data_IF_675698092911
#
_entry.id   IF_675698092911
#
_cell.length_a   1.000
_cell.length_b   1.000
_cell.length_c   1.000
_cell.angle_alpha   90.00
_cell.angle_beta   90.00
_cell.angle_gamma   90.00
#
_symmetry.space_group_name_H-M   'P 1'
#
loop_
_entity.id
_entity.type
_entity.pdbx_description
1 polymer ?
#
# COMPACT_ATOMS: atom_id res chain seq x y z
N UNK A 1 -18.14 0.83 -6.74
CA UNK A 1 -19.13 1.23 -5.63
C UNK A 1 -18.76 1.09 -4.03
N UNK A 2 -18.95 -0.37 -3.69
CA UNK A 2 -18.24 -0.69 -2.18
C UNK A 2 -17.42 -0.04 -1.82
N UNK A 3 -15.99 -0.29 -2.54
CA UNK A 3 -14.71 0.66 -1.91
C UNK A 3 -15.37 1.76 -1.44
N UNK A 4 -15.74 2.79 -2.52
CA UNK A 4 -16.11 4.30 -1.96
C UNK A 4 -17.14 4.19 -0.73
N UNK A 5 -18.00 3.69 -0.53
CA UNK A 5 -18.93 3.39 0.55
C UNK A 5 -17.97 3.58 1.78
N UNK A 6 -17.20 2.18 1.92
CA UNK A 6 -16.58 2.06 2.75
C UNK A 6 -15.73 3.06 3.19
N UNK A 7 -14.85 3.59 1.98
CA UNK A 7 -13.93 4.51 2.38
C UNK A 7 -14.78 6.13 2.99
N UNK A 8 -15.78 6.29 2.09
CA UNK A 8 -16.60 7.57 2.85
C UNK A 8 -17.17 7.48 3.94
N UNK A 9 -18.06 6.30 4.07
CA UNK A 9 -18.90 6.18 5.44
C UNK A 9 -18.03 5.31 6.58
N UNK A 10 -16.79 4.70 6.28
CA UNK A 10 -16.59 3.89 7.12
C UNK A 10 -17.52 2.28 7.04
N UNK A 11 -16.33 1.19 7.14
CA UNK A 11 -17.08 -0.24 7.19
C UNK A 11 -17.92 -0.26 8.43
N UNK A 12 -18.24 0.10 9.15
CA UNK A 12 -19.38 -0.03 10.28
C UNK A 12 -20.54 0.44 9.43
N UNK A 13 -20.23 1.52 9.35
CA UNK A 13 -21.89 2.30 8.77
C UNK A 13 -22.09 2.24 7.33
N UNK A 14 -21.24 1.17 6.83
CA UNK A 14 -21.67 0.66 5.08
C UNK A 14 -22.83 -0.48 5.40
N UNK A 15 -23.86 -0.64 4.44
CA UNK A 15 -24.82 -1.22 4.72
C UNK A 15 -25.05 -1.87 2.69
N UNK A 16 -25.11 -3.21 2.64
CA UNK A 16 -25.24 -4.00 1.08
C UNK A 16 -26.19 -3.18 0.65
N UNK A 17 -27.48 -2.68 1.07
CA UNK A 17 -28.57 -2.03 0.67
C UNK A 17 -27.89 -0.94 -0.09
N UNK A 18 -26.99 0.57 0.50
CA UNK A 18 -26.63 1.11 0.16
C UNK A 18 -25.29 1.15 -1.40
N UNK A 19 -24.82 0.23 -0.95
CA UNK A 19 -24.17 -0.44 -2.44
C UNK A 19 -24.83 -0.60 -3.35
N UNK A 20 -25.67 -1.53 -3.60
CA UNK A 20 -26.60 -2.15 -4.03
C UNK A 20 -27.45 -0.84 -4.99
N UNK A 21 -27.85 0.42 -4.14
CA UNK A 21 -28.45 1.45 -4.83
C UNK A 21 -27.28 2.18 -5.73
N UNK A 22 -26.23 2.09 -4.69
CA UNK A 22 -25.09 3.24 -5.61
C UNK A 22 -24.70 2.50 -6.72
N UNK A 23 -24.30 1.46 -7.05
CA UNK A 23 -24.04 0.21 -7.88
C UNK A 23 -24.91 0.35 -9.04
N UNK A 24 -26.93 0.81 -8.59
CA UNK A 24 -27.69 0.58 -10.16
C UNK A 24 -28.12 -1.02 -10.05
N UNK A 25 -28.07 -1.37 -8.81
CA UNK A 25 -28.22 -2.90 -8.80
C UNK A 25 -29.70 -3.54 -7.96
N UNK A 26 -30.43 -4.19 -7.98
CA UNK A 26 -31.40 -4.35 -6.99
C UNK A 26 -30.65 -5.16 -5.62
N UNK A 27 -31.21 -5.14 -4.50
CA UNK A 27 -31.20 -5.98 -3.72
C UNK A 27 -31.14 -6.86 -3.55
N UNK A 28 -31.62 -8.24 -4.12
CA UNK A 28 -31.46 -9.21 -4.35
C UNK A 28 -30.86 -9.85 -5.24
N UNK A 29 -30.12 -8.51 -5.86
CA UNK A 29 -29.17 -9.04 -6.71
C UNK A 29 -27.70 -9.27 -6.20
N UNK A 30 -27.49 -7.87 -5.48
CA UNK A 30 -26.21 -7.89 -4.63
C UNK A 30 -26.12 -9.13 -3.18
N UNK A 31 -27.38 -9.51 -2.93
CA UNK A 31 -27.55 -10.65 -2.08
C UNK A 31 -27.36 -12.23 -2.45
N UNK A 32 -27.41 -12.40 -3.81
CA UNK A 32 -27.16 -13.20 -4.57
C UNK A 32 -25.67 -13.48 -4.65
N UNK A 33 -25.04 -12.76 -4.76
CA UNK A 33 -23.51 -12.97 -5.11
C UNK A 33 -22.47 -13.02 -3.68
N UNK A 34 -23.53 -12.25 -2.35
CA UNK A 34 -22.53 -11.66 -1.34
C UNK A 34 -23.57 -11.69 0.02
N UNK A 35 -23.06 -12.36 0.38
CA UNK A 35 -23.53 -13.08 2.13
C UNK A 35 -23.90 -11.91 3.09
N UNK A 36 -22.57 -11.16 3.06
CA UNK A 36 -22.24 -9.85 4.20
C UNK A 36 -21.37 -8.93 3.43
N UNK A 37 -21.00 -7.98 3.66
CA UNK A 37 -19.83 -6.94 3.81
C UNK A 37 -18.76 -7.12 3.85
N UNK A 38 -18.60 -8.46 4.42
CA UNK A 38 -17.31 -8.52 4.76
C UNK A 38 -16.51 -9.44 3.83
N UNK A 39 -17.71 -10.58 3.19
CA UNK A 39 -17.97 -11.04 1.93
C UNK A 39 -17.63 -9.90 0.95
N UNK A 40 -18.45 -9.20 1.02
CA UNK A 40 -18.07 -7.98 -0.58
C UNK A 40 -16.68 -7.42 -0.43
N UNK A 41 -16.30 -7.24 1.03
CA UNK A 41 -15.12 -6.12 0.93
C UNK A 41 -13.89 -7.14 0.36
N UNK A 42 -13.37 -8.41 0.77
CA UNK A 42 -12.49 -9.63 0.50
C UNK A 42 -12.81 -9.91 -1.24
N UNK A 43 -13.83 -9.54 -1.49
CA UNK A 43 -13.95 -9.25 -2.74
C UNK A 43 -13.46 -8.77 -3.79
N UNK A 44 -13.31 -7.03 -3.06
CA UNK A 44 -13.06 -5.77 -3.70
C UNK A 44 -11.66 -5.95 -3.57
N UNK A 45 -10.88 -6.38 -2.42
CA UNK A 45 -9.58 -6.59 -2.45
C UNK A 45 -9.11 -7.32 -3.15
N UNK A 46 -9.36 -8.51 -3.36
CA UNK A 46 -9.37 -9.37 -4.76
C UNK A 46 -9.08 -9.46 -5.99
N UNK A 47 -10.66 -8.63 -6.49
CA UNK A 47 -10.28 -7.93 -7.35
C UNK A 47 -9.57 -6.71 -8.11
N UNK A 48 -9.54 -5.46 -7.05
CA UNK A 48 -8.61 -4.76 -6.81
C UNK A 48 -7.11 -4.21 -6.27
N UNK A 49 -7.14 -4.94 -5.36
CA UNK A 49 -5.73 -4.81 -4.91
C UNK A 49 -4.66 -6.02 -5.14
N UNK A 50 -4.66 -7.26 -4.90
CA UNK A 50 -4.32 -8.66 -5.45
C UNK A 50 -3.72 -8.20 -6.22
N UNK A 51 -4.21 -8.14 -7.92
CA UNK A 51 -3.86 -8.20 -9.42
C UNK A 51 -2.41 -6.95 -9.38
N UNK A 52 -2.27 -6.17 -8.41
CA UNK A 52 -1.65 -5.11 -8.16
C UNK A 52 -0.02 -5.16 -8.04
N UNK A 53 -0.07 -6.10 -6.74
CA UNK A 53 0.83 -6.90 -5.61
C UNK A 53 1.30 -7.70 -6.78
N UNK A 54 0.27 -8.56 -7.16
CA UNK A 54 0.88 -9.97 -8.52
C UNK A 54 2.29 -9.24 -9.66
N UNK A 55 1.58 -7.74 -9.92
CA UNK A 55 2.13 -7.20 -10.98
C UNK A 55 3.82 -6.68 -10.42
N UNK A 56 3.74 -6.50 -9.09
CA UNK A 56 4.70 -5.72 -8.07
C UNK A 56 5.90 -7.25 -7.86
N UNK A 57 5.44 -8.74 -7.67
CA UNK A 57 6.14 -9.59 -7.82
C UNK A 57 7.15 -9.75 -8.69
N UNK A 58 5.64 -10.40 -9.91
CA UNK A 58 6.50 -10.41 -11.36
C UNK A 58 7.46 -9.53 -11.65
N UNK A 59 7.71 -7.99 -10.92
CA UNK A 59 8.41 -6.75 -11.23
C UNK A 59 9.73 -7.13 -10.58
N UNK A 60 9.42 -7.65 -9.45
CA UNK A 60 10.71 -8.34 -8.61
C UNK A 60 11.50 -9.14 -9.54
N UNK A 61 11.13 -10.40 -9.95
CA UNK A 61 11.73 -11.01 -10.84
C UNK A 61 12.24 -10.92 -12.09
N UNK A 62 11.40 -9.53 -12.86
CA UNK A 62 12.13 -9.11 -14.16
C UNK A 62 13.43 -8.24 -13.77
N UNK A 63 14.05 -7.23 -12.57
CA UNK A 63 14.27 -6.07 -11.96
C UNK A 63 15.59 -6.92 -10.77
N UNK A 64 14.97 -8.16 -10.18
CA UNK A 64 15.99 -8.43 -8.97
C UNK A 64 17.57 -7.97 -9.25
N UNK A 65 17.95 -7.67 -10.53
CA UNK A 65 19.74 -8.04 -10.09
C UNK A 65 19.98 -6.20 -9.92
N UNK A 66 18.87 -5.50 -10.16
CA UNK A 66 19.46 -3.71 -9.92
C UNK A 66 18.26 -3.37 -8.68
N UNK A 67 18.70 -3.65 -7.12
CA UNK A 67 17.65 -3.49 -6.24
C UNK A 67 17.62 -2.48 -5.80
N UNK A 68 18.02 -0.87 -6.09
CA UNK A 68 18.16 0.12 -5.82
C UNK A 68 16.84 1.05 -7.10
N UNK A 69 17.20 0.12 -7.92
CA UNK A 69 16.16 0.93 -9.21
C UNK A 69 14.49 -0.13 -9.20
N UNK A 70 14.77 -1.25 -8.45
CA UNK A 70 13.72 -1.72 -8.32
C UNK A 70 13.05 -1.68 -7.28
N UNK A 71 13.91 -1.25 -6.07
CA UNK A 71 12.74 -0.57 -4.71
C UNK A 71 12.40 0.96 -5.20
N UNK A 72 13.20 1.81 -5.57
CA UNK A 72 12.40 3.00 -6.16
C UNK A 72 11.28 2.85 -7.32
N UNK A 73 11.42 2.26 -8.26
CA UNK A 73 10.26 1.60 -9.09
C UNK A 73 8.76 1.30 -8.02
N UNK A 74 9.03 0.40 -7.98
CA UNK A 74 8.11 -0.41 -6.51
C UNK A 74 6.99 1.03 -5.89
N UNK A 75 8.31 1.47 -5.60
CA UNK A 75 7.44 2.69 -4.38
C UNK A 75 6.60 3.77 -5.15
N UNK A 76 7.03 4.24 -6.59
CA UNK A 76 6.57 4.78 -6.99
C UNK A 76 5.32 4.14 -7.58
N UNK A 77 5.28 3.07 -8.30
CA UNK A 77 4.01 2.87 -8.80
C UNK A 77 3.44 2.31 -7.84
N UNK A 78 3.98 2.25 -6.31
CA UNK A 78 2.72 1.83 -5.37
C UNK A 78 1.98 2.77 -4.94
N UNK A 79 2.60 3.91 -5.31
CA UNK A 79 2.07 5.41 -5.22
C UNK A 79 0.92 5.39 -6.30
N UNK A 80 1.36 5.59 -7.35
CA UNK A 80 0.38 6.00 -8.38
C UNK A 80 -0.52 5.08 -8.76
N UNK A 81 -0.58 3.66 -8.26
CA UNK A 81 -1.40 2.62 -9.03
C UNK A 81 -1.88 2.27 -7.52
N UNK A 82 -2.28 2.97 -6.24
CA UNK A 82 -2.56 2.58 -4.65
C UNK A 82 -3.16 3.21 -4.30
N UNK A 83 -1.46 4.30 -4.04
CA UNK A 83 -1.79 4.98 -2.56
C UNK A 83 -2.51 6.34 -2.69
N UNK A 84 -2.29 6.95 -3.87
CA UNK A 84 -2.78 7.98 -4.39
C UNK A 84 -4.26 8.60 -4.73
N UNK A 85 -4.60 6.66 -5.23
CA UNK A 85 -5.95 6.19 -5.52
C UNK A 85 -6.74 6.01 -4.52
N UNK A 86 -8.25 5.83 -4.67
CA UNK A 86 -9.11 5.39 -4.00
C UNK A 86 -8.86 3.85 -3.09
N UNK A 87 -7.82 3.42 -3.97
CA UNK A 87 -7.73 2.31 -3.05
C UNK A 87 -6.68 2.56 -1.95
N UNK A 88 -6.01 3.37 -1.59
CA UNK A 88 -5.06 3.95 -0.33
C UNK A 88 -6.02 4.63 0.68
N UNK A 89 -7.22 4.28 0.19
CA UNK A 89 -8.31 4.59 1.33
C UNK A 89 -8.66 3.36 2.18
N UNK A 90 -8.60 2.28 1.89
CA UNK A 90 -8.31 0.55 2.70
C UNK A 90 -7.56 0.77 3.48
N UNK A 91 -6.22 1.45 3.46
CA UNK A 91 -5.32 1.59 4.58
C UNK A 91 -6.10 2.20 6.01
N UNK A 92 -6.38 3.56 5.19
CA UNK A 92 -7.09 4.40 6.55
C UNK A 92 -8.04 3.68 7.39
N UNK A 93 -8.86 3.33 6.67
CA UNK A 93 -10.02 2.51 6.78
C UNK A 93 -9.61 1.13 8.04
N UNK A 94 -9.01 0.80 6.91
CA UNK A 94 -8.18 -0.63 8.44
C UNK A 94 -7.38 0.20 9.26
N UNK A 95 -7.22 0.81 9.31
CA UNK A 95 -6.35 1.47 10.42
C UNK A 95 -7.17 1.86 11.69
N UNK A 96 -8.69 2.26 10.96
CA UNK A 96 -9.94 3.21 11.78
C UNK A 96 -10.38 1.63 12.46
N UNK A 97 -10.47 0.84 11.51
CA UNK A 97 -11.78 -0.29 11.92
C UNK A 97 -11.06 -1.53 12.50
N UNK A 98 -9.71 -1.62 12.04
CA UNK A 98 -9.36 -2.62 12.89
C UNK A 98 -9.68 -3.23 14.64
N UNK A 99 -10.09 -2.87 15.37
CA UNK A 99 -10.22 -2.91 16.45
C UNK A 99 -11.74 -3.06 16.66
N UNK A 100 -12.50 -2.66 15.92
CA UNK A 100 -14.07 -3.16 15.99
C UNK A 100 -14.18 -4.48 14.88
N UNK A 101 -13.69 -4.74 13.75
CA UNK A 101 -13.60 -5.79 12.73
C UNK A 101 -12.17 -6.77 12.74
N UNK A 102 -11.62 -7.14 13.46
CA UNK A 102 -10.30 -7.82 13.58
C UNK A 102 -10.09 -8.75 12.64
N UNK A 103 -11.25 -9.76 12.38
CA UNK A 103 -11.14 -10.84 11.08
C UNK A 103 -10.94 -10.46 9.34
N UNK A 104 -11.78 -9.12 9.40
CA UNK A 104 -11.17 -7.99 8.20
C UNK A 104 -10.07 -7.60 8.04
N UNK A 105 -9.46 -7.13 9.11
CA UNK A 105 -8.35 -6.80 9.93
C UNK A 105 -7.29 -7.93 9.28
N UNK A 106 -7.30 -8.85 9.80
CA UNK A 106 -6.58 -9.76 9.66
C UNK A 106 -5.99 -10.22 8.34
N UNK A 107 -7.57 -10.61 7.78
CA UNK A 107 -7.40 -10.81 6.00
C UNK A 107 -6.70 -9.60 5.51
N UNK A 108 -6.62 -8.76 5.49
CA UNK A 108 -6.02 -7.62 5.07
C UNK A 108 -4.61 -7.56 5.00
N UNK A 109 -4.54 -7.66 6.32
CA UNK A 109 -2.83 -8.31 6.92
C UNK A 109 -2.13 -9.16 6.18
N UNK A 110 -2.93 -10.13 6.43
CA UNK A 110 -2.04 -11.45 5.56
C UNK A 110 -2.10 -11.46 3.76
N UNK A 111 -3.22 -10.77 2.97
CA UNK A 111 -3.36 -10.63 2.06
C UNK A 111 -2.46 -9.68 1.11
N UNK A 112 -2.78 -8.16 1.67
CA UNK A 112 -2.38 -7.29 0.97
C UNK A 112 -1.08 -7.11 2.00
N UNK A 113 -0.69 -6.17 3.55
CA UNK A 113 0.48 -6.01 4.18
C UNK A 113 1.45 -6.93 4.24
N UNK A 114 1.03 -8.37 4.47
CA UNK A 114 2.46 -9.65 4.46
C UNK A 114 2.75 -9.46 2.92
N UNK A 115 1.99 -9.48 2.04
CA UNK A 115 2.70 -9.54 0.46
C UNK A 115 3.62 -8.78 0.24
N UNK A 116 3.18 -7.19 0.53
CA UNK A 116 3.71 -5.99 0.18
C UNK A 116 5.10 -6.18 1.22
N UNK A 117 5.18 -6.56 2.12
CA UNK A 117 6.02 -6.31 3.04
C UNK A 117 7.00 -7.25 2.61
N UNK A 118 6.99 -8.11 2.57
CA UNK A 118 7.38 -9.41 2.40
C UNK A 118 8.56 -9.16 0.80
N UNK A 119 7.67 -8.74 -0.01
CA UNK A 119 7.98 -8.22 -1.55
C UNK A 119 9.38 -7.20 -1.33
N UNK A 120 8.81 -6.01 -0.29
CA UNK A 120 10.32 -5.61 -0.39
C UNK A 120 11.08 -5.53 0.75
N UNK A 121 10.86 -6.21 1.89
CA UNK A 121 11.77 -7.33 2.58
C UNK A 121 13.02 -8.00 1.48
N UNK A 122 12.48 -8.56 0.80
CA UNK A 122 13.57 -9.32 -0.01
C UNK A 122 14.34 -8.35 -1.06
N UNK A 123 13.76 -7.17 -1.53
CA UNK A 123 13.91 -6.59 -2.56
C UNK A 123 15.77 -5.37 -1.63
N UNK A 124 15.51 -5.83 -0.46
CA UNK A 124 16.23 -4.94 0.77
C UNK A 124 17.32 -6.16 0.97
N UNK A 125 16.78 -7.20 0.83
CA UNK A 125 17.83 -8.24 1.42
C UNK A 125 18.54 -8.41 0.62
N UNK A 126 18.30 -8.62 -0.75
CA UNK A 126 19.11 -8.62 -2.29
C UNK A 126 20.00 -7.49 -2.69
N UNK A 127 19.71 -6.05 -2.10
CA UNK A 127 20.35 -5.34 -1.75
C UNK A 127 21.57 -5.09 -1.55
N UNK A 128 21.58 -5.84 -0.26
CA UNK A 128 22.52 -6.01 1.09
C UNK A 128 23.48 -7.23 0.56
N UNK A 129 22.82 -7.82 0.44
CA UNK A 129 23.79 -9.32 -0.18
C UNK A 129 24.43 -8.71 -1.16
N UNK A 130 23.94 -7.81 -2.22
CA UNK A 130 25.01 -7.32 -3.07
C UNK A 130 25.81 -6.19 -3.05
N UNK A 131 25.76 -5.74 -1.73
CA UNK A 131 26.43 -4.88 -0.92
C UNK A 131 25.84 -3.15 -1.49
N UNK A 132 24.79 -2.94 -2.33
CA UNK A 132 23.97 -1.71 -2.50
C UNK A 132 23.69 -1.11 -1.24
N UNK A 133 23.09 -1.45 -0.52
CA UNK A 133 22.29 -1.04 0.84
C UNK A 133 23.38 -1.62 1.67
N UNK A 134 23.14 -1.00 2.94
CA UNK A 134 23.45 -0.76 3.75
C UNK A 134 22.97 -1.69 4.84
N UNK A 135 24.00 -2.71 5.82
CA UNK A 135 23.56 -3.66 6.41
C UNK A 135 22.43 -3.29 7.73
N UNK A 136 21.53 -4.27 8.01
CA UNK A 136 20.97 -4.07 8.87
C UNK A 136 19.70 -4.74 9.32
N UNK A 137 18.66 -4.54 9.80
CA UNK A 137 17.47 -5.47 9.38
C UNK A 137 16.64 -4.96 8.66
N UNK A 138 15.99 -5.99 7.96
CA UNK A 138 15.44 -5.77 6.39
C UNK A 138 13.57 -4.89 6.90
N UNK A 139 13.25 -5.78 8.30
CA UNK A 139 12.19 -5.04 8.65
C UNK A 139 12.12 -3.74 8.92
N UNK A 140 12.95 -3.21 9.93
CA UNK A 140 13.31 -1.93 10.12
C UNK A 140 13.39 -0.93 8.75
N UNK A 141 14.54 -1.12 8.21
CA UNK A 141 14.89 -0.68 6.99
C UNK A 141 13.34 -0.76 5.67
N UNK A 142 12.68 -1.40 6.13
CA UNK A 142 11.46 -1.41 5.16
C UNK A 142 10.35 -0.28 6.04
N UNK A 143 10.70 -0.57 7.02
CA UNK A 143 9.73 0.94 7.80
C UNK A 143 10.40 1.95 7.45
N UNK A 144 11.32 2.20 7.72
CA UNK A 144 11.67 3.69 7.45
C UNK A 144 11.60 3.84 6.12
N UNK A 145 11.73 3.22 4.79
CA UNK A 145 11.28 3.16 3.54
C UNK A 145 10.39 3.53 3.31
N UNK A 146 9.21 2.61 3.45
CA UNK A 146 7.67 2.75 3.73
C UNK A 146 6.68 3.35 4.14
N UNK A 147 6.67 3.98 5.38
CA UNK A 147 6.22 4.19 5.97
C UNK A 147 5.88 5.64 5.93
N UNK A 148 6.43 6.39 5.68
CA UNK A 148 6.68 7.90 5.15
C UNK A 148 5.51 8.14 4.07
N UNK A 149 5.50 6.73 2.67
CA UNK A 149 4.86 7.09 1.81
C UNK A 149 3.29 6.52 2.36
N UNK A 150 3.02 5.72 3.45
CA UNK A 150 1.77 4.85 4.00
C UNK A 150 1.01 6.29 4.67
N UNK A 151 2.24 6.86 5.27
CA UNK A 151 1.14 8.16 5.81
C UNK A 151 0.84 8.79 5.35
N UNK A 152 1.70 9.23 3.85
CA UNK A 152 1.34 10.43 3.22
C UNK A 152 0.17 10.17 2.63
N UNK A 153 -0.03 8.54 1.94
CA UNK A 153 -1.70 8.00 1.73
C UNK A 153 -2.60 8.41 2.43
N UNK A 154 -2.50 7.58 3.84
CA UNK A 154 -3.56 8.10 4.85
C UNK A 154 -3.90 9.05 4.81
N UNK A 155 -2.69 10.28 5.10
CA UNK A 155 -3.34 11.66 4.85
C UNK A 155 -3.75 12.36 4.16
N UNK A 156 -3.65 11.81 2.75
CA UNK A 156 -4.45 12.72 1.74
C UNK A 156 -5.74 11.92 1.95
N UNK A 157 -6.49 10.29 2.08
CA UNK A 157 -7.57 9.82 2.19
C UNK A 157 -7.93 10.52 3.63
N UNK A 158 -7.44 11.33 4.52
CA UNK A 158 -8.39 11.73 5.84
C UNK A 158 -8.37 13.26 5.97
N UNK A 159 -7.41 13.49 5.36
CA UNK A 159 -7.15 15.34 5.82
C UNK A 159 -7.29 15.82 4.52
N UNK A 160 -7.52 16.18 3.56
CA UNK A 160 -7.61 16.35 2.05
C UNK A 160 -8.23 17.10 1.96
N UNK A 161 -9.32 17.89 2.52
CA UNK A 161 -10.39 18.93 2.43
C UNK A 161 -9.40 20.13 3.78
N UNK A 162 -8.35 19.86 4.70
CA UNK A 162 -8.04 20.05 5.55
C UNK A 162 -6.92 20.84 5.64
N UNK A 163 -5.75 20.43 4.50
CA UNK A 163 -4.25 21.14 4.58
C UNK A 163 -4.30 21.66 3.55
N UNK A 164 -3.98 23.48 3.74
CA UNK A 164 -3.44 24.29 2.31
C UNK A 164 -1.98 23.70 2.49
N UNK A 165 -1.60 23.55 0.99
CA UNK A 165 0.07 23.82 0.82
C UNK A 165 0.62 22.35 0.84
N UNK A 166 0.38 21.65 0.07
CA UNK A 166 0.96 19.90 -0.33
C UNK A 166 1.74 20.29 -1.30
N UNK A 167 3.17 19.41 -0.78
CA UNK A 167 3.83 19.87 -1.51
C UNK A 167 3.27 18.94 -3.15
N UNK A 168 3.87 19.15 -4.15
CA UNK A 168 3.54 18.79 -5.77
C UNK A 168 3.82 17.03 -5.45
N UNK A 169 3.40 16.12 -6.23
CA UNK A 169 4.20 14.81 -6.12
C UNK A 169 5.35 14.56 -6.34
N UNK A 170 5.97 15.20 -7.52
CA UNK A 170 7.62 15.42 -7.90
C UNK A 170 8.54 15.94 -6.93
N UNK A 171 8.11 16.55 -6.60
CA UNK A 171 9.21 17.53 -5.16
C UNK A 171 8.90 16.52 -4.52
N UNK A 172 7.77 15.89 -3.38
CA UNK A 172 7.87 15.04 -2.80
C UNK A 172 8.87 13.85 -3.12
N UNK A 173 8.32 13.23 -4.21
CA UNK A 173 9.49 12.02 -4.39
C UNK A 173 11.00 11.98 -4.38
N UNK A 174 11.17 13.58 -4.80
CA UNK A 174 12.20 13.86 -5.37
C UNK A 174 13.20 14.08 -3.95
N UNK A 175 12.70 14.78 -2.93
CA UNK A 175 12.98 14.72 -1.59
C UNK A 175 13.08 13.39 -0.79
N UNK A 176 12.20 12.79 -0.57
CA UNK A 176 11.87 11.33 -0.61
C UNK A 176 12.87 10.74 -0.43
N UNK A 177 13.39 10.64 -2.23
CA UNK A 177 14.29 9.70 -2.24
C UNK A 177 15.52 10.44 -2.15
N UNK A 178 15.66 11.29 -2.37
CA UNK A 178 17.22 12.10 -1.90
C UNK A 178 17.56 11.33 -0.44
N UNK A 179 16.45 11.78 0.61
CA UNK A 179 16.74 11.19 2.10
C UNK A 179 16.79 10.07 2.12
N UNK A 180 16.08 8.51 1.60
CA UNK A 180 15.81 7.58 1.92
C UNK A 180 17.01 7.20 1.46
N UNK A 181 17.60 7.22 0.09
CA UNK A 181 18.64 6.58 -0.26
C UNK A 181 19.88 6.85 0.29
N UNK A 182 20.28 8.33 0.11
CA UNK A 182 21.43 8.58 1.07
C UNK A 182 21.78 7.71 2.45
N UNK A 183 20.95 7.42 3.09
CA UNK A 183 20.32 6.69 4.44
C UNK A 183 20.81 5.50 4.21
N UNK A 184 19.91 4.71 2.83
CA UNK A 184 19.74 3.22 2.39
C UNK A 184 21.23 2.48 1.89
N UNK A 185 21.63 3.33 0.82
CA UNK A 185 22.91 2.84 0.48
C UNK A 185 24.13 2.86 1.14
N UNK A 186 25.08 1.88 0.84
CA UNK A 186 26.27 1.46 1.65
C UNK A 186 27.13 2.37 1.46
N UNK A 187 27.68 3.07 2.15
CA UNK A 187 28.91 3.94 2.24
C UNK A 187 30.13 3.24 1.25
N UNK A 188 30.54 4.33 0.71
CA UNK A 188 31.57 4.10 -0.23
C UNK A 188 32.93 3.44 0.06
N UNK A 189 32.70 2.24 -0.07
CA UNK A 189 34.41 1.21 0.63
C UNK A 189 35.45 2.56 1.02
N UNK A 190 35.82 3.03 1.83
CA UNK A 190 37.33 3.29 2.14
C UNK A 190 38.24 2.30 1.52
N UNK A 191 38.67 2.77 0.31
CA UNK A 191 40.03 1.97 -0.40
C UNK A 191 41.12 2.94 0.56
N UNK A 192 41.38 2.12 1.54
CA UNK A 192 42.57 1.87 2.71
C UNK A 192 43.62 1.72 1.95
N UNK A 193 44.67 2.91 2.00
CA UNK A 193 46.15 3.40 0.89
C UNK A 193 46.76 2.26 1.14
#
# INVERSE_FOLDING_TARGET
AALALFVEKGFAATRLDDVAARAGVSKGTLYLYFDSKEALFRAVIEESVLPLIDAFEIKEEALGADPERLLRELLVEWWDSFGSTPLGGTCKLMISEAGNFPEVAAYFNDVVIGRWSALLCRVIESGMEQGVFRRGSPEVLRQMVFYPLLMRSVWLHSMAGCVAGRAAPDTYFDTYFDVIFRGLLAAPSQENP
#
